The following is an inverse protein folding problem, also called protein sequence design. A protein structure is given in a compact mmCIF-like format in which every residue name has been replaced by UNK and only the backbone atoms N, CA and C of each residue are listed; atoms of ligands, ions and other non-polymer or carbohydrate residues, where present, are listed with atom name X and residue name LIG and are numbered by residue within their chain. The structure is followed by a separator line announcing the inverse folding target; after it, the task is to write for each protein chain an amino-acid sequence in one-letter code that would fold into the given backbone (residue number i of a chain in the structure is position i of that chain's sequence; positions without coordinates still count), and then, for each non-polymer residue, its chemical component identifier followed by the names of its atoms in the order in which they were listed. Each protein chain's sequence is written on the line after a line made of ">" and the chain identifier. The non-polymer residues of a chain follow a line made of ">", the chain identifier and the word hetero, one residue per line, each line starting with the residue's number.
data_IF_310568765856
#
_entry.id   IF_310568765856
#
_cell.length_a   1.000
_cell.length_b   1.000
_cell.length_c   1.000
_cell.angle_alpha   90.00
_cell.angle_beta   90.00
_cell.angle_gamma   90.00
#
_symmetry.space_group_name_H-M   'P 1'
#
loop_
_entity.id
_entity.type
_entity.pdbx_description
1 polymer ?
#
# COMPACT_ATOMS: atom_id res chain seq x y z
N UNK A 1 -11.07 -3.72 -13.00
CA UNK A 1 -10.40 -3.12 -12.06
C UNK A 1 -9.48 -4.53 -11.19
N UNK A 2 -8.91 -5.41 -11.80
CA UNK A 2 -8.00 -6.69 -11.43
C UNK A 2 -7.02 -6.84 -11.71
N UNK A 3 -6.22 -7.46 -10.34
CA UNK A 3 -4.66 -7.63 -10.70
C UNK A 3 -3.91 -8.72 -11.49
N UNK A 4 -3.41 -9.03 -12.25
CA UNK A 4 -3.25 -10.23 -13.10
C UNK A 4 -2.52 -10.87 -12.09
N UNK A 5 -2.65 -12.49 -12.66
CA UNK A 5 -2.23 -13.26 -11.23
C UNK A 5 -0.26 -13.04 -11.23
N UNK A 6 0.27 -13.00 -12.18
CA UNK A 6 1.42 -12.44 -12.39
C UNK A 6 2.29 -11.27 -11.78
N UNK A 7 0.89 -10.53 -11.09
CA UNK A 7 1.58 -9.25 -10.52
C UNK A 7 1.80 -9.65 -8.67
N UNK A 8 2.15 -8.17 -8.48
CA UNK A 8 2.40 -8.27 -6.98
C UNK A 8 1.46 -6.66 -6.59
N UNK A 9 1.62 -6.81 -5.19
CA UNK A 9 1.20 -6.04 -4.14
C UNK A 9 1.97 -5.36 -3.86
N UNK A 10 2.36 -3.87 -3.40
CA UNK A 10 3.36 -3.43 -2.56
C UNK A 10 2.12 -2.97 -1.38
N UNK A 11 2.89 -3.35 -0.12
CA UNK A 11 2.29 -3.10 0.74
C UNK A 11 2.63 -1.92 1.72
N UNK A 12 1.93 -0.92 1.72
CA UNK A 12 1.91 -0.15 3.22
C UNK A 12 0.53 -0.64 4.15
N UNK A 13 1.38 -0.79 5.60
CA UNK A 13 0.56 -1.29 6.37
C UNK A 13 1.00 -2.35 7.23
N UNK A 14 0.06 -3.05 8.25
CA UNK A 14 0.43 -3.88 9.43
C UNK A 14 0.56 -5.37 8.80
N UNK A 15 1.22 -6.07 9.68
CA UNK A 15 1.24 -7.41 9.49
C UNK A 15 -0.12 -8.13 9.51
N UNK A 16 -1.34 -8.16 9.73
CA UNK A 16 -2.13 -8.13 9.40
C UNK A 16 -3.07 -8.13 8.05
N UNK A 17 -2.57 -7.08 7.55
CA UNK A 17 -2.82 -7.06 5.89
C UNK A 17 -2.20 -7.87 5.22
N UNK A 18 -1.04 -7.97 5.52
CA UNK A 18 -0.25 -9.03 5.08
C UNK A 18 -0.91 -10.64 5.19
N UNK A 19 -1.11 -10.77 6.22
CA UNK A 19 -2.37 -12.14 6.47
C UNK A 19 -2.92 -12.23 5.54
N UNK A 20 -3.74 -11.26 5.13
CA UNK A 20 -4.91 -11.34 4.61
C UNK A 20 -4.64 -11.83 3.20
N UNK A 21 -3.72 -11.01 2.48
CA UNK A 21 -2.93 -11.13 1.25
C UNK A 21 -2.73 -12.26 0.80
N UNK A 22 -2.00 -13.16 1.78
CA UNK A 22 -1.19 -14.35 1.86
C UNK A 22 -2.51 -15.68 1.76
N UNK A 23 -3.62 -15.58 2.72
CA UNK A 23 -4.77 -16.34 2.50
C UNK A 23 -5.65 -16.34 1.66
N UNK A 24 -5.14 -15.94 0.83
CA UNK A 24 -6.00 -15.60 -0.85
C UNK A 24 -5.39 -15.81 -1.64
N UNK A 25 -3.64 -16.29 -1.90
CA UNK A 25 -2.92 -16.36 -3.01
C UNK A 25 -2.25 -15.41 -3.37
N UNK A 26 -2.51 -14.18 -2.50
CA UNK A 26 -1.85 -13.02 -3.44
C UNK A 26 -0.85 -12.70 -2.88
N UNK A 27 0.42 -12.66 -3.82
CA UNK A 27 1.89 -12.07 -3.54
C UNK A 27 1.99 -10.70 -3.41
N UNK A 28 2.68 -10.88 -2.11
CA UNK A 28 3.03 -9.09 -2.35
C UNK A 28 4.75 -8.83 -1.05
N UNK A 29 4.83 -7.80 -1.77
CA UNK A 29 6.35 -6.76 -1.09
C UNK A 29 6.00 -5.67 -0.13
N UNK A 30 6.98 -5.17 0.40
CA UNK A 30 6.83 -4.13 1.68
C UNK A 30 6.30 -4.80 2.88
N UNK A 31 5.37 -3.56 3.46
CA UNK A 31 4.82 -4.34 4.18
C UNK A 31 5.41 -3.76 5.29
N UNK A 32 5.89 -4.92 6.22
CA UNK A 32 6.86 -5.74 7.45
C UNK A 32 8.25 -5.46 6.72
N UNK A 33 8.29 -5.85 5.94
CA UNK A 33 9.84 -6.11 5.25
C UNK A 33 10.97 -5.21 5.89
N UNK A 34 11.99 -5.73 6.55
CA UNK A 34 12.92 -5.03 7.40
C UNK A 34 13.82 -4.13 6.54
N UNK A 35 13.75 -4.11 5.38
CA UNK A 35 14.15 -3.31 4.40
C UNK A 35 14.31 -2.07 4.34
N UNK A 36 12.55 -1.80 4.51
CA UNK A 36 11.43 -0.73 4.23
C UNK A 36 11.47 -0.16 5.54
N UNK A 37 12.06 -0.74 7.13
CA UNK A 37 12.14 -0.12 8.00
C UNK A 37 13.53 0.93 8.68
N UNK A 38 13.94 1.56 7.94
CA UNK A 38 15.32 1.77 7.59
C UNK A 38 15.30 3.67 8.34
N UNK A 39 16.40 3.98 8.63
CA UNK A 39 16.52 5.44 9.45
C UNK A 39 17.67 6.11 8.28
N UNK A 40 17.60 5.18 7.01
CA UNK A 40 18.58 5.80 6.04
C UNK A 40 17.70 6.77 5.23
N UNK A 41 18.08 7.74 4.69
CA UNK A 41 17.30 8.62 3.69
C UNK A 41 17.46 8.18 2.46
N UNK A 42 16.04 8.03 1.79
CA UNK A 42 16.10 6.99 0.44
C UNK A 42 16.75 7.64 -0.81
N UNK A 43 17.30 6.56 -1.11
CA UNK A 43 18.02 6.82 -2.52
C UNK A 43 17.19 6.57 -3.93
N UNK A 44 17.01 7.41 -4.60
CA UNK A 44 16.33 6.92 -6.22
C UNK A 44 17.63 6.50 -7.05
N UNK A 45 18.66 6.68 -6.49
CA UNK A 45 19.61 5.86 -7.33
C UNK A 45 19.68 4.17 -6.87
N UNK A 46 19.41 4.00 -5.71
CA UNK A 46 19.24 2.31 -5.14
C UNK A 46 18.59 1.95 -5.32
N UNK A 47 17.54 2.55 -5.72
CA UNK A 47 15.87 1.58 -6.19
C UNK A 47 15.92 0.98 -7.54
N UNK A 48 15.59 -0.07 -7.33
CA UNK A 48 15.13 -0.96 -8.32
C UNK A 48 13.58 -1.33 -8.28
N UNK A 49 13.07 -0.89 -9.52
CA UNK A 49 11.82 -1.01 -9.92
C UNK A 49 11.74 -2.77 -10.62
N UNK A 50 10.85 -2.96 -9.87
CA UNK A 50 9.79 -4.62 -9.14
C UNK A 50 8.90 -4.24 -10.89
N UNK A 51 8.49 -4.30 -11.94
CA UNK A 51 7.67 -4.24 -13.01
C UNK A 51 6.32 -5.10 -12.67
N UNK A 52 6.49 -6.64 -12.05
CA UNK A 52 5.44 -7.12 -11.46
C UNK A 52 4.74 -6.75 -10.40
N UNK A 53 5.26 -5.14 -9.34
CA UNK A 53 3.96 -4.29 -8.76
C UNK A 53 2.95 -4.16 -9.97
N UNK A 54 1.69 -4.30 -9.22
CA UNK A 54 0.21 -4.22 -10.32
C UNK A 54 -0.19 -3.49 -9.52
N UNK A 55 -0.09 -2.97 -7.94
CA UNK A 55 -0.73 -2.39 -7.50
C UNK A 55 -0.03 -1.87 -6.21
N UNK A 56 -0.58 -1.07 -5.61
CA UNK A 56 0.09 -0.08 -3.99
C UNK A 56 -1.31 -0.22 -3.12
N UNK A 57 -1.50 -1.03 -2.18
CA UNK A 57 -2.39 -0.92 -1.19
C UNK A 57 -1.95 -0.45 -0.20
N UNK A 58 -3.17 0.56 0.43
CA UNK A 58 -2.73 1.73 1.57
C UNK A 58 -3.24 1.49 3.07
N UNK A 59 -3.07 0.76 3.81
CA UNK A 59 -3.52 0.65 4.97
C UNK A 59 -3.07 1.56 6.19
N UNK A 60 -3.52 1.09 7.40
CA UNK A 60 -3.09 2.12 8.49
C UNK A 60 -1.31 0.96 8.90
N UNK A 61 -0.73 2.20 8.90
CA UNK A 61 0.78 1.85 9.48
C UNK A 61 1.39 2.71 10.32
N UNK A 62 1.33 2.36 11.09
CA UNK A 62 2.21 2.66 12.37
C UNK A 62 3.56 3.06 12.17
N UNK A 63 4.23 2.16 11.18
CA UNK A 63 5.80 2.36 11.33
C UNK A 63 5.86 3.28 9.71
N UNK A 64 4.82 4.03 9.33
CA UNK A 64 4.96 4.74 7.86
C UNK A 64 6.29 5.24 7.94
N UNK A 65 6.98 6.14 6.84
CA UNK A 65 8.56 6.46 6.92
C UNK A 65 8.52 6.76 5.54
N UNK A 66 9.42 7.66 5.15
CA UNK A 66 9.38 8.39 3.43
C UNK A 66 10.03 7.68 3.19
N UNK A 67 11.06 6.28 3.48
CA UNK A 67 11.02 5.12 2.03
C UNK A 67 9.89 4.52 1.79
N UNK A 68 8.70 4.46 2.56
CA UNK A 68 7.61 3.33 1.90
C UNK A 68 6.98 4.19 0.90
N UNK A 69 6.96 5.64 1.56
CA UNK A 69 6.57 6.70 0.52
C UNK A 69 7.11 6.83 -0.55
N UNK A 70 8.05 6.44 -0.91
CA UNK A 70 8.80 6.73 -1.93
C UNK A 70 8.38 5.63 -3.11
N UNK A 71 9.06 4.35 -2.40
CA UNK A 71 9.05 3.16 -3.53
C UNK A 71 7.14 2.79 -3.79
N UNK A 72 6.56 3.41 -3.20
CA UNK A 72 4.95 2.91 -3.47
C UNK A 72 4.70 4.19 -4.28
N UNK A 73 5.25 5.20 -4.52
CA UNK A 73 5.88 6.24 -5.76
C UNK A 73 6.36 5.66 -6.61
N UNK A 74 7.29 5.40 -6.81
CA UNK A 74 7.84 5.20 -7.81
C UNK A 74 7.29 3.78 -8.70
N UNK A 75 6.34 3.04 -7.79
CA UNK A 75 5.75 1.66 -8.67
C UNK A 75 4.64 2.42 -9.09
N UNK A 76 4.15 3.51 -8.50
CA UNK A 76 2.55 3.72 -8.98
C UNK A 76 3.14 4.84 -10.38
N UNK A 77 4.56 5.27 -10.44
CA UNK A 77 4.78 5.89 -11.61
C UNK A 77 5.56 5.07 -12.80
N UNK A 78 5.69 3.94 -12.18
CA UNK A 78 6.78 3.72 -13.30
C UNK A 78 6.32 2.63 -13.99
N UNK A 79 5.17 1.75 -13.23
CA UNK A 79 4.52 0.34 -13.75
C UNK A 79 3.10 0.88 -14.28
N UNK A 80 3.17 1.32 -15.70
CA UNK A 80 1.86 1.37 -16.54
C UNK A 80 0.88 0.23 -15.70
N UNK A 81 -0.63 0.76 -15.56
CA UNK A 81 -1.48 0.27 -14.99
C UNK A 81 -1.55 0.24 -13.59
N UNK A 82 -0.58 0.36 -12.74
CA UNK A 82 -0.20 0.13 -11.55
C UNK A 82 -1.74 0.38 -10.78
N UNK A 83 -1.95 -0.18 -9.93
CA UNK A 83 -3.50 0.38 -9.00
C UNK A 83 -2.97 0.96 -8.17
N UNK A 84 -4.22 2.03 -7.39
CA UNK A 84 -3.78 2.89 -6.21
C UNK A 84 -4.76 2.55 -5.40
N UNK A 85 -4.91 1.78 -4.60
CA UNK A 85 -5.86 1.47 -3.63
C UNK A 85 -5.62 1.42 -2.28
N UNK A 86 -6.92 2.06 -1.16
CA UNK A 86 -6.56 2.35 0.14
C UNK A 86 -7.81 1.20 0.54
N UNK A 87 -7.30 0.71 1.79
CA UNK A 87 -8.04 0.01 3.04
C UNK A 87 -9.61 0.57 3.12
N UNK A 88 -8.93 1.98 3.31
CA UNK A 88 -10.47 3.34 3.80
C UNK A 88 -9.48 4.43 3.09
N UNK A 89 -9.90 5.81 3.65
CA UNK A 89 -9.93 6.81 3.42
C UNK A 89 -10.01 7.96 4.58
N UNK A 90 -10.34 7.21 5.55
CA UNK A 90 -10.53 7.78 6.69
C UNK A 90 -9.14 8.58 7.18
N UNK A 91 -9.75 10.32 7.94
CA UNK A 91 -8.45 11.19 8.37
C UNK A 91 -8.10 10.68 9.87
N UNK A 92 -8.89 10.34 10.30
CA UNK A 92 -8.84 9.64 11.80
C UNK A 92 -9.06 8.63 12.39
N UNK A 93 -8.64 8.31 12.89
CA UNK A 93 -9.56 7.00 13.81
C UNK A 93 -9.77 7.05 15.06
N UNK A 94 -10.75 6.54 16.07
CA UNK A 94 -10.77 6.58 17.77
C UNK A 94 -10.10 5.98 18.15
N UNK A 95 -9.28 6.18 19.68
CA UNK A 95 -8.25 5.62 20.23
C UNK A 95 -8.70 6.03 21.68
N UNK A 96 -8.48 5.18 22.74
CA UNK A 96 -8.75 5.63 24.12
C UNK A 96 -7.93 6.70 24.64
N UNK A 97 -8.28 7.58 24.90
CA UNK A 97 -8.22 8.69 24.84
C UNK A 97 -7.92 10.46 23.74
N UNK A 98 -8.44 9.89 22.66
CA UNK A 98 -8.47 11.05 21.71
C UNK A 98 -8.49 10.22 20.41
N UNK A 99 -7.90 10.87 19.13
CA UNK A 99 -7.94 10.40 18.14
C UNK A 99 -6.47 10.08 17.23
N UNK A 100 -6.53 9.65 16.22
CA UNK A 100 -5.01 9.22 15.54
C UNK A 100 -5.04 9.13 14.35
N UNK A 101 -4.02 10.04 13.50
CA UNK A 101 -4.30 9.69 12.23
C UNK A 101 -4.91 8.25 11.39
N UNK A 102 -5.78 8.44 10.79
CA UNK A 102 -6.22 7.23 9.84
C UNK A 102 -4.97 7.15 8.66
N UNK A 103 -5.62 6.04 7.81
CA UNK A 103 -5.10 5.61 6.79
C UNK A 103 -5.17 6.28 5.95
N UNK A 104 -6.32 6.97 5.66
CA UNK A 104 -6.34 8.09 4.47
C UNK A 104 -5.36 9.25 4.60
N UNK A 105 -5.26 10.04 6.23
CA UNK A 105 -3.95 10.66 6.33
C UNK A 105 -2.42 10.02 5.87
N UNK A 106 -2.20 9.05 5.89
CA UNK A 106 -1.24 8.57 5.70
C UNK A 106 -1.11 8.01 3.91
N UNK A 107 -1.98 7.94 3.50
CA UNK A 107 -2.07 7.54 1.67
C UNK A 107 -2.20 9.02 1.25
N UNK A 108 -2.70 10.31 1.91
CA UNK A 108 -2.27 11.51 1.88
C UNK A 108 -1.41 12.27 0.59
N UNK A 109 -0.42 11.43 1.47
CA UNK A 109 0.76 12.12 0.66
C UNK A 109 0.71 11.53 -0.61
N UNK A 110 0.60 10.50 -0.87
CA UNK A 110 0.49 9.68 -2.02
C UNK A 110 0.12 10.59 -3.07
N UNK A 111 -1.38 10.98 -2.76
CA UNK A 111 -2.09 11.23 -3.52
C UNK A 111 -2.18 12.77 -3.51
N UNK A 112 -1.52 13.21 -2.94
CA UNK A 112 -1.21 14.70 -3.19
C UNK A 112 -0.09 15.15 -4.04
N UNK A 113 0.72 13.80 -4.20
CA UNK A 113 2.07 14.15 -5.12
C UNK A 113 1.77 13.74 -6.13
N UNK A 114 0.52 12.39 -6.81
CA UNK A 114 0.20 11.92 -7.68
C UNK A 114 -0.67 12.67 -8.06
N UNK A 115 -1.39 13.45 -7.00
CA UNK A 115 -2.28 14.09 -8.66
C UNK A 115 -3.85 12.96 -8.43
N UNK A 116 -3.98 12.21 -7.54
CA UNK A 116 -4.66 11.18 -8.28
C UNK A 116 -5.30 10.50 -6.71
N UNK A 117 -6.42 10.19 -6.87
CA UNK A 117 -6.93 9.21 -5.35
C UNK A 117 -6.89 7.89 -5.59
N UNK A 118 -6.58 7.01 -4.46
CA UNK A 118 -6.65 5.97 -4.06
C UNK A 118 -8.24 5.61 -4.23
N UNK A 119 -8.61 4.00 -4.82
CA UNK A 119 -9.91 3.28 -4.94
C UNK A 119 -10.02 2.78 -3.71
N UNK A 120 -10.66 3.63 -2.85
CA UNK A 120 -11.05 2.52 -1.48
C UNK A 120 -12.13 1.18 -2.04
N UNK A 121 -10.95 0.11 -0.83
CA UNK A 121 -11.84 -1.18 -1.38
C UNK A 121 -12.38 -1.59 -0.17
N UNK A 122 -12.19 -1.13 1.20
CA UNK A 122 -12.80 -1.61 2.62
C UNK A 122 -11.75 -2.05 2.94
N UNK A 123 -12.17 -2.78 4.41
CA UNK A 123 -11.33 -3.27 5.61
C UNK A 123 -10.66 -4.95 4.82
N UNK A 124 -9.93 -5.17 4.93
CA UNK A 124 -9.32 -6.36 4.48
C UNK A 124 -10.45 -7.61 4.70
N UNK A 125 -10.71 -8.61 4.11
CA UNK A 125 -11.63 -9.72 4.05
C UNK A 125 -11.88 -10.49 2.88
N UNK A 126 -12.46 -11.57 2.48
CA UNK A 126 -12.92 -11.65 1.32
C UNK A 126 -13.25 -11.12 -0.01
N UNK A 127 -14.42 -10.20 0.43
CA UNK A 127 -14.80 -9.57 -0.76
C UNK A 127 -13.71 -8.16 -1.18
N UNK A 128 -13.43 -7.68 -0.30
CA UNK A 128 -12.13 -6.82 -0.27
C UNK A 128 -11.28 -7.33 -1.54
N UNK A 129 -10.60 -8.24 -1.41
CA UNK A 129 -9.35 -8.98 -2.23
C UNK A 129 -10.06 -10.12 -3.58
N UNK A 130 -11.30 -10.59 -3.17
CA UNK A 130 -12.08 -10.55 -4.99
C UNK A 130 -11.91 -9.42 -5.43
N UNK A 131 -12.14 -7.91 -5.42
CA UNK A 131 -12.21 -6.82 -6.14
C UNK A 131 -10.44 -7.24 -6.84
N UNK A 132 -9.30 -6.84 -6.34
CA UNK A 132 -8.42 -7.10 -7.05
C UNK A 132 -7.63 -8.29 -7.49
N UNK A 133 -7.95 -9.40 -6.85
CA UNK A 133 -7.45 -10.89 -7.30
C UNK A 133 -7.92 -11.40 -8.52
N UNK A 134 -7.09 -11.26 -9.77
CA UNK A 134 -7.62 -11.73 -11.12
C UNK A 134 -8.24 -13.49 -10.92
N UNK A 135 -9.12 -13.29 -11.88
CA UNK A 135 -9.30 -14.47 -12.15
C UNK A 135 -9.16 -15.64 -13.51
#
# INVERSE_FOLDING_TARGET
>A
MKLPPNKKVYVIGMAGLETELASEGISYVGGTAPEDHTLEPFSLSDFRNDPDVGAVLCGLDMHINYTKLSKAFQYLRLNEGCLFLATNTDSTYPVNGGLLPGAGSLSATLRYALKKDPVSIGKPGPTMLDCIKAK
#
